data_IF_087430069272
#
_entry.id   IF_087430069272
#
_cell.length_a   1.000
_cell.length_b   1.000
_cell.length_c   1.000
_cell.angle_alpha   90.00
_cell.angle_beta   90.00
_cell.angle_gamma   90.00
#
_symmetry.space_group_name_H-M   'P 1'
#
loop_
_entity.id
_entity.type
_entity.pdbx_description
1 polymer ?
#
# COMPACT_ATOMS: atom_id res chain seq x y z
N UNK A 1 29.28 8.35 5.13
CA UNK A 1 28.11 8.82 4.20
C UNK A 1 27.33 9.46 5.86
N UNK A 2 27.04 10.39 5.69
CA UNK A 2 26.01 11.20 6.39
C UNK A 2 24.86 10.47 7.05
N UNK A 3 23.76 10.38 8.50
CA UNK A 3 23.00 10.12 8.36
C UNK A 3 21.39 10.64 7.44
N UNK A 4 21.72 11.58 6.86
CA UNK A 4 20.90 12.48 6.20
C UNK A 4 21.01 11.38 4.76
N UNK A 5 21.88 11.45 4.07
CA UNK A 5 22.23 10.61 3.28
C UNK A 5 21.48 9.36 3.02
N UNK A 6 21.58 8.58 4.22
CA UNK A 6 21.15 7.38 4.59
C UNK A 6 19.90 7.29 4.11
N UNK A 7 19.01 8.00 5.19
CA UNK A 7 17.22 8.75 4.97
C UNK A 7 16.96 8.65 3.61
N UNK A 8 17.89 9.51 3.09
CA UNK A 8 17.61 9.98 1.98
C UNK A 8 17.27 8.48 0.78
N UNK A 9 18.42 7.87 0.82
CA UNK A 9 18.22 6.89 -0.10
C UNK A 9 17.72 5.65 0.32
N UNK A 10 16.99 6.01 1.76
CA UNK A 10 15.84 4.79 1.74
C UNK A 10 14.76 5.41 1.33
N UNK A 11 14.34 6.70 1.74
CA UNK A 11 13.15 7.64 1.21
C UNK A 11 12.91 7.06 -0.45
N UNK A 12 13.77 7.33 -1.13
CA UNK A 12 13.71 7.41 -2.21
C UNK A 12 13.55 5.63 -2.85
N UNK A 13 14.14 4.50 -2.17
CA UNK A 13 13.84 3.11 -2.34
C UNK A 13 12.36 2.84 -1.93
N UNK A 14 12.00 3.23 -0.97
CA UNK A 14 10.34 3.28 -0.60
C UNK A 14 9.62 3.69 -1.79
N UNK A 15 9.76 5.09 -2.33
CA UNK A 15 8.78 5.47 -3.45
C UNK A 15 9.41 4.72 -5.12
N UNK A 16 9.78 3.93 -5.25
CA UNK A 16 10.37 3.58 -6.50
C UNK A 16 9.45 2.11 -5.91
N UNK A 17 9.43 1.47 -4.41
CA UNK A 17 8.70 0.18 -4.55
C UNK A 17 7.53 0.19 -4.88
N UNK A 18 7.09 1.31 -4.61
CA UNK A 18 5.41 1.72 -4.82
C UNK A 18 4.38 1.92 -6.54
N UNK A 19 5.85 1.99 -7.10
CA UNK A 19 5.14 2.01 -8.74
C UNK A 19 5.42 0.81 -9.45
N UNK A 20 4.24 0.46 -9.84
CA UNK A 20 3.77 -0.63 -10.08
C UNK A 20 4.71 -1.65 -11.74
N UNK A 21 5.81 -0.90 -11.62
CA UNK A 21 6.79 -1.14 -12.89
C UNK A 21 7.82 -2.47 -12.52
N UNK A 22 7.64 -3.05 -11.42
CA UNK A 22 8.36 -4.35 -11.30
C UNK A 22 7.17 -5.68 -11.31
N UNK A 23 7.78 -6.49 -12.19
CA UNK A 23 7.24 -7.53 -12.61
C UNK A 23 6.58 -8.33 -11.08
N UNK A 24 7.65 -8.07 -9.83
CA UNK A 24 7.05 -9.03 -8.75
C UNK A 24 6.35 -8.18 -8.00
N UNK A 25 5.69 -7.01 -8.29
CA UNK A 25 4.83 -5.74 -7.66
C UNK A 25 3.64 -6.02 -8.33
N UNK A 26 3.42 -6.84 -9.72
CA UNK A 26 1.99 -7.26 -10.03
C UNK A 26 1.77 -8.31 -9.38
N UNK A 27 2.47 -9.31 -8.63
CA UNK A 27 1.68 -10.52 -8.08
C UNK A 27 1.29 -10.05 -6.25
N UNK A 28 1.66 -8.89 -6.49
CA UNK A 28 0.70 -8.75 -5.15
C UNK A 28 -0.71 -7.80 -5.04
N UNK A 29 -1.04 -7.77 -6.38
CA UNK A 29 -2.61 -7.71 -6.67
C UNK A 29 -3.77 -7.34 -5.49
N UNK A 30 -4.67 -8.33 -5.84
CA UNK A 30 -5.59 -8.50 -4.39
C UNK A 30 -4.52 -9.39 -3.44
N UNK A 31 -3.47 -8.78 -2.97
CA UNK A 31 -2.71 -9.12 -2.12
C UNK A 31 -2.99 -8.96 -0.36
N UNK A 32 -2.37 -8.60 0.19
CA UNK A 32 -2.24 -8.17 2.31
C UNK A 32 -3.18 -6.67 1.76
N UNK A 33 -2.99 -5.97 0.70
CA UNK A 33 -3.70 -4.46 -0.21
C UNK A 33 -5.13 -4.68 -0.31
N UNK A 34 -5.43 -5.62 -1.07
CA UNK A 34 -6.63 -5.70 -1.64
C UNK A 34 -7.67 -6.57 -0.76
N UNK A 35 -7.08 -7.40 0.36
CA UNK A 35 -8.05 -7.92 1.66
C UNK A 35 -8.26 -6.45 2.19
N UNK A 36 -7.32 -5.53 2.57
CA UNK A 36 -7.39 -4.49 3.30
C UNK A 36 -8.23 -3.73 2.91
N UNK A 37 -8.34 -3.22 1.31
CA UNK A 37 -9.37 -2.07 0.55
C UNK A 37 -10.64 -2.87 0.66
N UNK A 38 -10.78 -4.30 0.32
CA UNK A 38 -11.98 -4.92 0.51
C UNK A 38 -12.68 -4.74 1.72
N UNK A 39 -11.61 -4.95 2.82
CA UNK A 39 -12.61 -5.02 3.70
C UNK A 39 -12.83 -3.10 4.82
N UNK A 40 -12.40 -2.42 3.75
CA UNK A 40 -12.65 -1.32 3.72
C UNK A 40 -14.00 -0.49 3.42
N UNK A 41 -14.10 -1.12 2.27
CA UNK A 41 -15.23 -1.33 1.15
C UNK A 41 -16.46 -1.79 1.95
N UNK A 42 -16.59 -2.85 2.71
CA UNK A 42 -17.29 -3.74 3.78
C UNK A 42 -17.78 -2.93 4.87
N UNK A 43 -16.82 -2.27 5.59
CA UNK A 43 -16.62 -1.07 6.26
C UNK A 43 -18.07 0.07 5.70
N UNK A 44 -17.24 0.58 4.70
CA UNK A 44 -17.75 1.79 4.27
C UNK A 44 -19.56 1.38 3.85
N UNK A 45 -19.69 0.65 3.34
CA UNK A 45 -21.33 -0.20 3.12
C UNK A 45 -22.00 -0.22 4.31
N UNK A 46 -21.68 -0.82 5.51
CA UNK A 46 -22.37 -1.11 6.59
C UNK A 46 -22.46 -0.10 7.29
N UNK A 47 -21.40 1.17 7.39
CA UNK A 47 -22.27 2.38 7.91
C UNK A 47 -23.00 3.37 7.25
N UNK A 48 -22.81 3.09 5.58
CA UNK A 48 -24.32 4.02 5.05
C UNK A 48 -25.18 3.04 4.87
N UNK A 49 -25.36 1.63 5.21
CA UNK A 49 -26.84 1.26 5.64
C UNK A 49 -26.97 1.04 7.31
N UNK A 50 -26.08 2.07 7.90
CA UNK A 50 -26.27 1.97 9.37
C UNK A 50 -26.61 0.21 10.32
N UNK A 51 -25.68 -0.55 9.78
CA UNK A 51 -25.68 -1.60 10.03
C UNK A 51 -24.30 -1.51 11.32
N UNK A 52 -23.75 -0.88 11.26
CA UNK A 52 -22.61 -0.20 12.82
C UNK A 52 -22.87 0.91 13.04
#
# INVERSE_FOLDING_TARGET
>A
MSLGTILLVVLILVLLGVIPTWPHSRAWGYGPSGLVGLGLIIVLILLLLGRI
#
